data_IF_630270002793
#
_entry.id   IF_630270002793
#
_cell.length_a   1.000
_cell.length_b   1.000
_cell.length_c   1.000
_cell.angle_alpha   90.00
_cell.angle_beta   90.00
_cell.angle_gamma   90.00
#
_symmetry.space_group_name_H-M   'P 1'
#
loop_
_entity.id
_entity.type
_entity.pdbx_description
1 polymer ?
#
# COMPACT_ATOMS: atom_id res chain seq x y z
N UNK A 1 -2.12 -8.66 24.43
CA UNK A 1 -1.18 -8.90 23.49
C UNK A 1 -0.21 -7.81 23.37
N UNK A 2 1.20 -7.84 23.55
CA UNK A 2 1.62 -6.60 23.17
C UNK A 2 2.39 -6.32 21.89
N UNK A 3 2.95 -5.14 21.72
CA UNK A 3 3.67 -4.65 20.45
C UNK A 3 4.42 -5.59 19.77
N UNK A 4 5.13 -6.42 20.66
CA UNK A 4 6.24 -7.19 20.17
C UNK A 4 5.63 -8.61 19.72
N UNK A 5 4.49 -8.57 19.86
CA UNK A 5 3.45 -9.57 19.49
C UNK A 5 2.79 -9.15 18.06
N UNK A 6 2.46 -8.42 18.45
CA UNK A 6 1.70 -7.86 17.03
C UNK A 6 2.37 -7.71 15.71
N UNK A 7 3.54 -6.92 15.88
CA UNK A 7 4.20 -6.41 15.02
C UNK A 7 4.47 -7.61 14.10
N UNK A 8 5.53 -8.39 14.04
CA UNK A 8 5.34 -10.05 13.55
C UNK A 8 4.27 -10.34 12.51
N UNK A 9 3.14 -10.36 13.37
CA UNK A 9 1.96 -11.05 12.86
C UNK A 9 1.26 -9.93 11.58
N UNK A 10 1.62 -8.39 11.42
CA UNK A 10 1.25 -7.74 11.15
C UNK A 10 2.50 -7.44 9.39
N UNK A 11 3.26 -8.19 10.09
CA UNK A 11 4.92 -8.38 9.34
C UNK A 11 4.10 -9.12 7.76
N UNK A 12 3.70 -10.13 8.57
CA UNK A 12 3.36 -11.22 8.01
C UNK A 12 1.57 -11.03 7.00
N UNK A 13 1.30 -10.45 7.36
CA UNK A 13 0.02 -9.92 6.69
C UNK A 13 0.21 -9.50 5.67
N UNK A 14 1.18 -8.06 5.58
CA UNK A 14 1.85 -7.63 4.60
C UNK A 14 2.58 -8.40 3.37
N UNK A 15 3.36 -9.27 3.50
CA UNK A 15 4.09 -10.25 2.93
C UNK A 15 3.01 -10.61 2.42
N UNK A 16 1.86 -11.07 2.81
CA UNK A 16 0.47 -12.15 2.41
C UNK A 16 -0.07 -11.65 0.61
N UNK A 17 -0.15 -10.17 1.25
CA UNK A 17 -0.72 -8.88 0.07
C UNK A 17 0.58 -8.34 -0.84
N UNK A 18 1.72 -9.01 -0.48
CA UNK A 18 3.14 -8.26 -1.71
C UNK A 18 3.50 -7.45 -1.31
N UNK A 19 3.46 -7.21 -0.11
CA UNK A 19 4.18 -5.71 0.35
C UNK A 19 5.62 -5.94 1.03
N UNK A 20 6.83 -5.22 0.02
CA UNK A 20 7.81 -5.47 0.60
C UNK A 20 8.40 -4.52 1.48
N UNK A 21 9.39 -5.19 2.45
CA UNK A 21 9.78 -3.91 3.28
C UNK A 21 11.09 -3.33 2.42
N UNK A 22 11.43 -1.89 3.06
CA UNK A 22 12.13 -1.20 1.99
C UNK A 22 13.28 -0.63 2.49
N UNK A 23 12.90 -1.09 4.01
CA UNK A 23 14.35 -0.70 5.08
C UNK A 23 14.59 -1.55 5.97
N UNK A 24 14.61 -2.67 5.60
CA UNK A 24 14.77 -4.23 6.60
C UNK A 24 16.50 -3.81 7.52
N UNK A 25 16.02 -3.75 9.05
CA UNK A 25 17.07 -3.52 9.87
C UNK A 25 17.03 -2.03 10.07
N UNK A 26 16.24 -0.85 9.66
CA UNK A 26 16.62 0.62 10.10
C UNK A 26 15.21 0.51 11.34
N UNK A 27 15.31 1.83 12.61
CA UNK A 27 14.38 2.42 13.52
C UNK A 27 13.34 2.16 13.11
N UNK A 28 12.95 2.79 11.51
CA UNK A 28 11.26 2.67 11.17
C UNK A 28 11.58 1.58 10.15
N UNK A 29 10.42 0.83 10.23
CA UNK A 29 10.01 -0.27 9.49
C UNK A 29 9.17 0.09 8.15
N UNK A 30 8.91 0.05 6.73
CA UNK A 30 8.62 0.82 6.37
C UNK A 30 8.06 -0.18 4.67
N UNK A 31 6.70 -0.62 4.58
CA UNK A 31 6.49 -1.30 3.69
C UNK A 31 5.50 -1.07 2.83
N UNK A 32 6.15 -1.46 1.26
CA UNK A 32 5.77 -0.56 0.29
C UNK A 32 4.60 -1.69 -0.55
N UNK A 33 3.67 -1.36 -1.20
CA UNK A 33 2.77 -2.26 -2.58
C UNK A 33 3.46 -1.82 -3.57
N UNK A 34 4.12 -1.99 -4.51
CA UNK A 34 5.05 -1.69 -5.76
C UNK A 34 3.65 -1.21 -6.57
N UNK A 35 3.10 0.62 -6.65
CA UNK A 35 2.46 0.45 -8.53
C UNK A 35 3.25 0.55 -9.26
N UNK A 36 3.14 -0.45 -10.58
CA UNK A 36 4.17 -0.47 -11.58
C UNK A 36 3.62 0.96 -12.44
N UNK A 37 2.59 1.87 -12.63
CA UNK A 37 1.97 3.10 -13.35
C UNK A 37 3.31 3.84 -13.10
N UNK A 38 3.44 5.02 -13.66
CA UNK A 38 4.60 5.88 -13.66
C UNK A 38 3.98 7.14 -12.96
N UNK A 39 4.35 7.48 -11.89
CA UNK A 39 3.91 8.92 -11.71
C UNK A 39 2.58 8.42 -11.06
N UNK A 40 2.01 7.33 -10.34
CA UNK A 40 1.21 7.07 -9.70
C UNK A 40 1.54 6.73 -8.28
N UNK A 41 0.92 6.97 -7.11
CA UNK A 41 1.45 6.63 -5.44
C UNK A 41 1.54 5.00 -5.45
N UNK A 42 1.92 4.71 -4.49
CA UNK A 42 2.11 3.09 -3.78
C UNK A 42 1.47 3.29 -2.33
N UNK A 43 0.87 2.32 -2.18
CA UNK A 43 0.27 1.83 -1.12
C UNK A 43 1.43 1.60 0.22
N UNK A 44 1.66 2.20 1.20
CA UNK A 44 2.63 2.44 2.62
C UNK A 44 2.31 2.18 3.62
N UNK A 45 2.98 0.99 4.15
CA UNK A 45 2.69 1.14 6.14
C UNK A 45 3.96 1.13 6.29
N UNK A 46 4.29 2.28 7.56
CA UNK A 46 5.28 2.46 7.88
C UNK A 46 5.04 2.25 9.81
N UNK A 47 5.95 1.13 10.31
CA UNK A 47 6.42 1.40 11.74
C UNK A 47 7.20 2.13 12.40
N UNK A 48 6.53 3.05 13.26
CA UNK A 48 7.69 4.03 13.79
C UNK A 48 7.17 4.07 15.45
N UNK A 49 8.21 3.71 15.71
CA UNK A 49 8.52 3.67 17.29
C UNK A 49 8.48 4.89 17.89
N UNK A 50 7.79 5.36 18.97
CA UNK A 50 7.42 6.43 19.32
C UNK A 50 8.20 6.45 20.93
N UNK A 51 8.23 7.54 22.01
CA UNK A 51 8.47 6.92 23.14
C UNK A 51 7.49 6.35 23.78
N UNK A 52 6.46 6.63 24.24
CA UNK A 52 5.35 5.67 24.80
C UNK A 52 4.66 4.79 23.88
N UNK A 53 4.75 4.99 22.39
CA UNK A 53 3.81 4.26 22.17
C UNK A 53 4.32 3.71 20.11
N UNK A 54 4.08 3.02 19.87
CA UNK A 54 4.85 2.87 18.12
C UNK A 54 3.29 3.43 17.15
N UNK A 55 3.78 4.22 16.58
CA UNK A 55 2.62 4.71 15.37
C UNK A 55 2.85 3.69 14.14
N UNK A 56 1.31 3.35 13.49
CA UNK A 56 1.53 2.64 12.54
C UNK A 56 0.68 3.81 11.24
N UNK A 57 2.04 4.03 10.29
CA UNK A 57 1.59 4.98 9.12
C UNK A 57 1.06 4.32 7.98
N UNK A 58 -0.37 4.72 7.85
CA UNK A 58 -1.04 4.41 6.19
C UNK A 58 -0.58 5.60 5.08
N UNK A 59 -0.04 5.08 4.48
CA UNK A 59 -0.21 5.83 2.84
C UNK A 59 -1.26 4.65 1.99
N UNK A 60 -2.67 5.63 1.98
CA UNK A 60 -3.81 4.79 1.53
C UNK A 60 -3.99 5.14 0.06
N UNK A 61 -4.22 4.58 -0.81
CA UNK A 61 -4.58 5.18 -2.42
C UNK A 61 -5.84 4.61 -2.77
N UNK A 62 -6.47 5.39 -3.46
CA UNK A 62 -7.81 5.76 -3.77
C UNK A 62 -8.10 5.68 -4.88
N UNK A 63 -8.88 5.17 -5.50
CA UNK A 63 -8.92 5.23 -7.22
C UNK A 63 -10.33 5.45 -7.38
N UNK A 64 -10.39 6.54 -8.55
CA UNK A 64 -11.91 6.75 -8.91
C UNK A 64 -12.00 7.12 -10.45
N UNK A 65 -13.05 5.91 -10.92
CA UNK A 65 -13.20 6.50 -12.00
C UNK A 65 -14.74 7.55 -12.46
N UNK A 66 -13.93 8.67 -13.58
CA UNK A 66 -14.87 9.50 -13.93
C UNK A 66 -15.46 9.20 -14.68
N UNK A 67 -16.86 10.22 -15.08
CA UNK A 67 -17.67 10.08 -15.93
C UNK A 67 -17.57 9.86 -17.10
N UNK A 68 -16.15 10.74 -17.75
CA UNK A 68 -15.53 10.80 -19.41
C UNK A 68 -14.81 10.03 -19.40
N UNK A 69 -14.75 8.61 -18.28
CA UNK A 69 -13.66 7.36 -18.74
C UNK A 69 -12.33 7.53 -18.00
N UNK A 70 -11.69 8.56 -17.58
CA UNK A 70 -10.75 9.04 -17.04
C UNK A 70 -10.27 8.36 -15.24
N UNK A 71 -9.54 8.09 -15.27
CA UNK A 71 -9.03 7.21 -13.91
C UNK A 71 -7.78 8.14 -13.14
N UNK A 72 -8.40 7.84 -11.84
CA UNK A 72 -7.16 8.85 -11.18
C UNK A 72 -6.88 7.58 -9.95
N UNK A 73 -5.77 8.04 -9.56
CA UNK A 73 -5.29 7.16 -8.08
C UNK A 73 -4.76 8.81 -6.95
N UNK A 74 -5.01 8.81 -5.55
CA UNK A 74 -4.84 9.59 -5.40
C UNK A 74 -4.35 8.69 -4.00
N UNK A 75 -3.37 9.79 -2.95
CA UNK A 75 -2.97 9.65 -1.48
C UNK A 75 -3.56 10.13 -0.32
N UNK A 76 -3.61 9.37 0.46
CA UNK A 76 -4.07 9.87 1.79
C UNK A 76 -3.05 9.10 3.26
N UNK A 77 -2.72 9.89 4.04
CA UNK A 77 -1.90 9.44 4.92
C UNK A 77 -2.98 9.07 6.36
N UNK A 78 -2.45 8.50 7.08
CA UNK A 78 -3.66 8.22 8.34
C UNK A 78 -2.66 8.02 9.39
N UNK A 79 -3.15 7.50 10.89
CA UNK A 79 -2.19 6.99 11.34
C UNK A 79 -2.78 6.48 12.53
N UNK A 80 -2.13 5.34 13.24
CA UNK A 80 -2.95 4.86 14.37
C UNK A 80 -1.97 4.66 15.41
N UNK A 81 -1.92 5.07 16.51
CA UNK A 81 -0.96 5.41 17.40
C UNK A 81 -1.35 4.05 19.00
N UNK A 82 -0.27 3.05 18.51
CA UNK A 82 -0.31 2.13 19.09
C UNK A 82 0.33 1.84 20.39
N UNK A 83 -0.42 1.13 21.92
CA UNK A 83 0.42 1.18 22.73
C UNK A 83 0.99 -0.01 22.91
N UNK A 84 2.42 0.40 23.65
CA UNK A 84 3.22 -0.64 23.65
C UNK A 84 2.84 -2.05 24.26
N UNK A 85 2.06 -2.11 25.23
CA UNK A 85 2.16 -3.04 26.28
C UNK A 85 0.75 -4.11 26.31
N UNK A 86 -0.16 -3.14 25.46
CA UNK A 86 -2.17 -3.76 25.54
C UNK A 86 -2.08 -3.33 23.62
N UNK A 87 -1.45 -2.93 23.27
CA UNK A 87 -2.21 -2.51 21.49
C UNK A 87 -3.46 -1.83 21.56
N UNK A 88 -3.56 -1.24 22.68
CA UNK A 88 -4.61 0.02 22.48
C UNK A 88 -4.37 1.21 22.02
N UNK A 89 -5.58 0.80 21.03
CA UNK A 89 -5.29 2.08 19.63
C UNK A 89 -5.58 1.32 18.25
N UNK A 90 -4.74 0.00 18.70
CA UNK A 90 -4.80 -0.72 17.20
C UNK A 90 -6.47 -0.66 16.45
N UNK A 91 -6.34 -0.61 15.27
CA UNK A 91 -8.14 -0.84 14.90
C UNK A 91 -8.41 -2.50 14.79
N UNK A 92 -7.43 -3.21 14.90
CA UNK A 92 -8.11 -4.66 15.33
C UNK A 92 -7.40 -5.20 13.81
N UNK A 93 -6.91 -6.90 13.86
CA UNK A 93 -6.51 -7.74 12.37
C UNK A 93 -7.13 -7.83 11.09
N UNK A 94 -8.36 -7.76 11.84
CA UNK A 94 -9.52 -8.07 10.34
C UNK A 94 -9.55 -6.64 9.74
N UNK A 95 -9.40 -5.49 10.58
CA UNK A 95 -9.16 -4.14 9.75
C UNK A 95 -8.28 -3.94 8.96
N UNK A 96 -7.06 -4.57 9.54
CA UNK A 96 -5.39 -4.24 9.01
C UNK A 96 -5.44 -5.05 7.80
N UNK A 97 -6.07 -6.58 7.79
CA UNK A 97 -6.14 -7.25 6.85
C UNK A 97 -7.08 -6.60 5.65
N UNK A 98 -8.31 -6.18 5.55
CA UNK A 98 -9.28 -5.66 5.06
C UNK A 98 -8.29 -4.15 4.50
N UNK A 99 -7.44 -3.79 4.83
CA UNK A 99 -7.43 -2.36 4.30
C UNK A 99 -5.84 -3.05 2.87
N UNK A 100 -4.64 -4.32 3.77
CA UNK A 100 -3.97 -4.68 2.33
C UNK A 100 -4.90 -5.18 1.40
N UNK A 101 -5.82 -5.57 1.56
CA UNK A 101 -7.01 -6.67 0.67
C UNK A 101 -7.29 -5.61 0.00
N UNK A 102 -7.88 -4.30 0.20
CA UNK A 102 -8.34 -3.22 -0.65
C UNK A 102 -7.74 -3.05 -1.47
N UNK A 103 -6.14 -2.39 -0.96
CA UNK A 103 -4.96 -1.66 -1.49
C UNK A 103 -4.46 -2.56 -3.08
N UNK A 104 -4.14 -3.98 -2.67
CA UNK A 104 -3.68 -5.00 -3.35
C UNK A 104 -4.98 -5.11 -4.67
N UNK A 105 -6.09 -4.65 -4.46
CA UNK A 105 -7.02 -5.09 -4.95
C UNK A 105 -6.85 -3.56 -6.70
N UNK A 106 -6.80 -2.24 -5.72
CA UNK A 106 -6.23 -1.23 -6.82
C UNK A 106 -5.13 -1.46 -7.17
N UNK A 107 -4.12 -1.90 -6.41
CA UNK A 107 -3.18 -2.24 -7.61
C UNK A 107 -3.15 -3.33 -8.51
N UNK A 108 -4.02 -4.45 -8.41
CA UNK A 108 -4.16 -4.89 -9.66
C UNK A 108 -4.67 -4.51 -10.69
N UNK A 109 -6.07 -3.40 -10.58
CA UNK A 109 -6.24 -2.57 -11.75
C UNK A 109 -5.11 -1.75 -12.11
N UNK A 110 -4.89 -1.10 -11.34
CA UNK A 110 -3.52 -0.25 -11.74
C UNK A 110 -2.41 -1.21 -12.49
N UNK A 111 -2.18 -2.23 -12.33
CA UNK A 111 -1.35 -3.29 -13.39
C UNK A 111 -2.19 -3.62 -14.64
N UNK A 112 -3.52 -3.74 -14.48
CA UNK A 112 -4.06 -3.80 -15.55
C UNK A 112 -4.37 -2.58 -16.95
N UNK A 113 -3.83 -1.64 -16.48
CA UNK A 113 -4.21 -0.02 -16.89
C UNK A 113 -2.84 0.40 -17.66
N UNK A 114 -1.40 -0.43 -17.03
CA UNK A 114 -0.76 -0.46 -17.41
C UNK A 114 0.08 -1.07 -18.35
N UNK A 115 -0.81 -2.49 -18.48
CA UNK A 115 -0.68 -3.45 -19.50
C UNK A 115 -1.25 -2.69 -20.77
N UNK A 116 -2.68 -2.29 -20.81
CA UNK A 116 -3.47 -1.26 -21.58
C UNK A 116 -2.69 -0.32 -22.28
N UNK A 117 -2.11 0.68 -21.50
CA UNK A 117 -1.02 1.63 -22.18
C UNK A 117 0.23 0.86 -23.00
N UNK A 118 0.77 -0.24 -22.44
CA UNK A 118 2.21 -0.55 -23.18
C UNK A 118 1.22 -1.02 -24.67
N UNK A 119 -0.21 -1.80 -24.38
CA UNK A 119 -0.49 -2.57 -25.78
C UNK A 119 -1.06 -0.95 -26.92
N UNK A 120 -1.25 0.01 -26.35
CA UNK A 120 -1.76 1.05 -27.06
C UNK A 120 -0.39 1.69 -27.60
N UNK A 121 0.60 2.06 -26.53
CA UNK A 121 1.84 2.02 -27.56
C UNK A 121 2.65 1.25 -28.40
N UNK A 122 2.29 0.19 -28.52
CA UNK A 122 3.06 -0.86 -29.21
C UNK A 122 2.27 -1.06 -30.48
N UNK A 123 0.98 -0.67 -30.52
CA UNK A 123 -0.22 -0.55 -31.74
C UNK A 123 0.32 0.82 -32.67
N UNK A 124 0.62 2.02 -31.56
CA UNK A 124 1.19 2.62 -32.60
C UNK A 124 2.14 3.01 -32.99
N UNK A 125 3.01 2.15 -32.72
CA UNK A 125 4.13 2.31 -33.22
C UNK A 125 3.95 1.47 -34.42
N UNK A 126 3.47 0.19 -34.45
CA UNK A 126 3.11 -0.90 -35.46
C UNK A 126 2.61 0.01 -36.28
N UNK A 127 1.76 1.10 -35.95
CA UNK A 127 0.66 1.58 -37.65
C UNK A 127 1.84 2.94 -37.83
N UNK A 128 2.76 3.14 -37.59
CA UNK A 128 3.63 3.87 -38.25
C UNK A 128 4.87 3.59 -39.00
N UNK A 129 5.01 1.88 -38.39
CA UNK A 129 5.82 1.45 -39.75
C UNK A 129 5.20 0.56 -40.80
N UNK A 130 3.68 1.06 -40.73
CA UNK A 130 2.77 1.23 -42.25
C UNK A 130 2.46 2.07 -42.86
#
# INVERSE_FOLDING_TARGET
MNWNELQPQLEDILSEFGFNNTNKGQKVNTFVLNNPCKRRPSPRVAFIPLHECNMIEYNTISYTLFPDGKESFTSNETSEFVDKDDCKGFSGLDNFRNWCDMQKTIIDKAILLHKKEELADKEKKLSKDF
#
